data_IF_550251884809
#
_entry.id   IF_550251884809
#
_cell.length_a   1.000
_cell.length_b   1.000
_cell.length_c   1.000
_cell.angle_alpha   90.00
_cell.angle_beta   90.00
_cell.angle_gamma   90.00
#
_symmetry.space_group_name_H-M   'P 1'
#
loop_
_entity.id
_entity.type
_entity.pdbx_description
1 polymer ?
#
# COMPACT_ATOMS: atom_id res chain seq x y z
N UNK A 1 -0.09 22.12 35.04
CA UNK A 1 0.00 23.27 35.22
C UNK A 1 -1.76 23.50 35.61
N UNK A 2 -1.84 23.79 37.24
CA UNK A 2 -3.18 23.95 37.77
C UNK A 2 -3.39 25.60 37.54
N UNK A 3 -4.66 25.51 37.42
CA UNK A 3 -5.38 27.06 37.31
C UNK A 3 -4.83 27.67 38.73
N UNK A 4 -4.84 29.18 38.45
CA UNK A 4 -4.35 29.61 39.75
C UNK A 4 -5.60 29.86 40.54
N UNK A 5 -5.52 30.03 41.69
CA UNK A 5 -6.37 29.52 43.01
C UNK A 5 -7.32 30.97 42.66
N UNK A 6 -8.68 31.05 42.65
CA UNK A 6 -9.92 31.82 42.14
C UNK A 6 -9.84 32.26 41.16
N UNK A 7 -9.50 31.42 39.52
CA UNK A 7 -9.84 31.22 38.44
C UNK A 7 -11.10 30.25 38.20
N UNK A 8 -11.95 31.19 37.69
CA UNK A 8 -13.59 30.67 37.72
C UNK A 8 -14.00 31.27 35.89
N UNK A 9 -13.89 29.78 35.16
CA UNK A 9 -14.15 29.46 33.79
C UNK A 9 -15.34 30.72 34.08
N UNK A 10 -16.33 31.81 33.28
CA UNK A 10 -17.56 32.15 33.44
C UNK A 10 -18.66 30.61 32.92
N UNK A 11 -19.29 30.89 33.76
CA UNK A 11 -20.45 29.89 32.99
C UNK A 11 -21.94 30.13 33.51
N UNK A 12 -22.82 30.76 32.52
CA UNK A 12 -22.48 29.78 30.91
C UNK A 12 -21.51 30.74 30.26
N UNK A 13 -20.94 29.93 29.26
CA UNK A 13 -20.29 30.90 28.16
C UNK A 13 -21.95 30.65 26.97
N UNK A 14 -22.09 32.04 27.53
CA UNK A 14 -23.75 32.76 26.60
C UNK A 14 -23.00 32.94 25.38
N UNK A 15 -23.83 33.03 24.25
CA UNK A 15 -23.53 32.79 22.42
C UNK A 15 -23.26 34.60 22.57
N UNK A 16 -24.39 35.48 23.64
CA UNK A 16 -24.62 36.92 23.43
C UNK A 16 -23.63 37.11 24.12
N UNK A 17 -22.57 36.70 25.45
CA UNK A 17 -21.35 37.77 25.69
C UNK A 17 -19.83 36.51 25.00
N UNK A 18 -19.94 35.63 24.42
CA UNK A 18 -18.64 35.34 23.17
C UNK A 18 -19.15 34.87 22.19
N UNK A 19 -19.48 35.82 20.82
CA UNK A 19 -20.23 35.67 19.86
C UNK A 19 -19.22 34.62 19.01
N UNK A 20 -19.63 34.08 18.47
CA UNK A 20 -18.98 33.10 17.82
C UNK A 20 -18.33 34.05 16.37
N UNK A 21 -16.72 33.73 15.94
CA UNK A 21 -16.35 34.91 14.97
C UNK A 21 -16.82 34.74 14.01
N UNK A 22 -16.79 35.83 13.17
CA UNK A 22 -17.41 36.39 12.54
C UNK A 22 -16.37 35.38 11.29
N UNK A 23 -17.53 34.95 9.91
CA UNK A 23 -16.69 34.66 8.92
C UNK A 23 -15.28 35.23 8.25
N UNK A 24 -13.82 34.92 7.53
CA UNK A 24 -12.88 35.67 7.52
C UNK A 24 -13.42 36.34 6.22
N UNK A 25 -13.82 37.64 6.11
CA UNK A 25 -13.84 38.39 4.96
C UNK A 25 -13.22 38.59 3.86
N UNK A 26 -11.84 38.09 4.39
CA UNK A 26 -11.07 37.73 3.01
C UNK A 26 -10.10 36.86 3.27
N UNK A 27 -9.72 35.82 1.93
CA UNK A 27 -9.09 35.22 1.96
C UNK A 27 -7.50 35.29 2.18
N UNK A 28 -6.43 34.28 2.22
CA UNK A 28 -5.14 34.67 2.55
C UNK A 28 -4.48 35.56 1.90
N UNK A 29 -4.42 35.60 0.37
CA UNK A 29 -3.88 36.02 -0.50
C UNK A 29 -4.37 37.07 -0.79
N UNK A 30 -5.38 37.55 -0.20
CA UNK A 30 -6.24 38.91 -0.74
C UNK A 30 -5.65 39.70 0.61
N UNK A 31 -5.23 39.60 1.41
CA UNK A 31 -4.63 40.14 2.61
C UNK A 31 -3.06 40.07 2.87
N UNK A 32 -2.38 39.23 2.62
CA UNK A 32 -1.05 38.85 3.08
C UNK A 32 -0.04 38.74 1.62
N UNK A 33 1.00 39.81 1.27
CA UNK A 33 1.73 39.49 0.11
C UNK A 33 2.55 38.00 0.01
N UNK A 34 2.63 37.38 1.16
CA UNK A 34 3.39 35.52 1.35
C UNK A 34 2.79 35.03 1.99
N UNK A 35 1.26 34.53 1.70
CA UNK A 35 0.27 33.57 1.84
C UNK A 35 0.76 32.05 2.27
N UNK A 36 2.81 31.59 1.29
CA UNK A 36 3.38 30.66 1.81
C UNK A 36 3.72 30.70 2.65
N UNK A 37 3.87 31.70 3.49
CA UNK A 37 4.41 31.63 5.50
C UNK A 37 3.03 30.78 6.38
N UNK A 38 2.18 30.44 5.52
CA UNK A 38 1.29 30.49 6.88
C UNK A 38 1.25 28.81 6.15
N UNK A 39 1.88 28.13 5.28
CA UNK A 39 1.64 26.64 5.45
C UNK A 39 1.98 25.71 5.88
N UNK A 40 3.00 25.63 6.89
CA UNK A 40 2.78 25.14 8.38
C UNK A 40 1.74 25.17 9.42
N UNK A 41 0.66 26.28 9.37
CA UNK A 41 -0.50 26.52 10.39
C UNK A 41 -1.47 26.20 9.54
N UNK A 42 -1.22 25.94 7.92
CA UNK A 42 -2.66 24.80 7.36
C UNK A 42 -2.33 23.61 6.97
N UNK A 43 -0.87 23.25 7.15
CA UNK A 43 -0.57 22.09 7.23
C UNK A 43 -1.30 20.92 8.43
N UNK A 44 -0.96 21.78 9.56
CA UNK A 44 -0.96 21.56 10.97
C UNK A 44 -2.62 21.34 11.47
N UNK A 45 -3.55 22.67 10.73
CA UNK A 45 -5.18 22.70 10.61
C UNK A 45 -5.55 21.33 10.29
N UNK A 46 -5.13 20.90 8.88
CA UNK A 46 -5.23 19.93 8.36
C UNK A 46 -5.28 18.74 9.34
N UNK A 47 -4.00 18.81 9.68
CA UNK A 47 -3.74 17.70 10.45
C UNK A 47 -4.62 17.08 11.68
N UNK A 48 -5.11 18.45 12.47
CA UNK A 48 -6.17 18.11 13.83
C UNK A 48 -7.37 17.55 12.75
N UNK A 49 -8.05 17.99 12.32
CA UNK A 49 -9.52 17.60 11.58
C UNK A 49 -9.43 15.69 11.47
N UNK A 50 -8.38 15.08 10.94
CA UNK A 50 -7.85 13.91 11.15
C UNK A 50 -8.08 13.06 12.43
N UNK A 51 -8.31 14.14 13.60
CA UNK A 51 -8.40 13.24 15.19
C UNK A 51 -9.10 14.37 15.75
N UNK A 52 -9.25 15.25 15.57
CA UNK A 52 -10.38 16.14 16.53
C UNK A 52 -11.14 17.13 15.39
N UNK A 53 -13.05 16.46 15.46
CA UNK A 53 -13.94 17.23 15.00
C UNK A 53 -14.17 18.64 15.92
N UNK A 54 -14.10 19.80 15.22
CA UNK A 54 -14.46 21.14 16.55
C UNK A 54 -16.09 20.85 16.27
N UNK A 55 -16.60 21.55 17.78
CA UNK A 55 -17.88 22.12 17.93
C UNK A 55 -18.52 22.81 16.94
N UNK A 56 -17.39 23.27 16.42
CA UNK A 56 -17.90 24.80 15.59
C UNK A 56 -16.95 24.67 14.47
N UNK A 57 -18.17 24.52 13.05
CA UNK A 57 -17.25 23.85 11.79
C UNK A 57 -15.87 25.25 11.39
N UNK A 58 -16.12 26.32 11.66
CA UNK A 58 -15.08 27.48 11.17
C UNK A 58 -13.68 27.18 12.11
N UNK A 59 -13.44 26.47 13.18
CA UNK A 59 -12.41 26.05 13.76
C UNK A 59 -11.81 25.05 13.08
N UNK A 60 -12.51 24.33 12.17
CA UNK A 60 -11.60 23.44 11.16
C UNK A 60 -10.56 23.74 10.19
N UNK A 61 -10.62 25.43 10.20
CA UNK A 61 -9.64 26.29 9.33
C UNK A 61 -9.34 25.46 8.05
N UNK A 62 -10.45 24.19 7.42
CA UNK A 62 -10.12 24.13 5.99
C UNK A 62 -10.75 24.69 5.38
N UNK A 63 -10.00 24.46 3.83
CA UNK A 63 -10.77 25.31 2.98
C UNK A 63 -11.87 24.95 2.48
N UNK A 64 -12.66 24.07 3.15
CA UNK A 64 -13.97 23.38 2.68
C UNK A 64 -13.94 22.75 3.81
N UNK A 65 -15.12 22.78 4.97
CA UNK A 65 -15.19 21.90 5.89
C UNK A 65 -15.53 20.96 5.65
N UNK A 66 -15.37 19.72 6.54
CA UNK A 66 -15.90 18.60 6.51
C UNK A 66 -17.05 18.59 7.94
N UNK A 67 -17.92 17.72 7.01
CA UNK A 67 -19.55 17.63 8.26
C UNK A 67 -19.13 16.64 9.19
N UNK A 68 -19.32 16.29 9.98
CA UNK A 68 -19.41 15.28 11.55
C UNK A 68 -19.69 13.86 10.86
N UNK A 69 -20.52 13.45 9.63
CA UNK A 69 -20.63 12.39 9.21
C UNK A 69 -19.55 12.14 8.67
N UNK A 70 -18.85 12.90 7.64
CA UNK A 70 -17.40 13.02 6.77
C UNK A 70 -16.52 12.60 7.61
N UNK A 71 -16.47 13.46 8.87
CA UNK A 71 -15.45 12.87 9.73
C UNK A 71 -15.55 11.34 10.35
N UNK A 72 -16.84 11.33 10.93
CA UNK A 72 -16.80 9.95 11.15
C UNK A 72 -16.00 8.56 10.68
N UNK A 73 -16.52 9.22 9.03
CA UNK A 73 -16.12 8.04 8.25
C UNK A 73 -14.76 8.38 7.63
N UNK A 74 -13.87 9.16 7.98
CA UNK A 74 -12.56 9.15 7.69
C UNK A 74 -11.22 7.69 8.68
N UNK A 75 -10.53 7.06 7.90
CA UNK A 75 -9.46 6.24 8.68
C UNK A 75 -8.90 6.41 9.97
N UNK A 76 -9.16 5.65 10.58
CA UNK A 76 -8.46 6.38 12.22
C UNK A 76 -6.90 6.52 12.05
N UNK A 77 -6.51 7.89 11.69
CA UNK A 77 -5.06 7.95 11.67
C UNK A 77 -4.41 8.63 13.24
N UNK A 78 -3.12 8.75 12.84
CA UNK A 78 -2.30 8.48 14.15
C UNK A 78 -1.22 9.01 13.69
N UNK A 79 -0.37 9.82 14.94
CA UNK A 79 0.94 10.69 14.71
C UNK A 79 1.98 10.52 13.62
N UNK A 80 1.94 9.07 13.31
CA UNK A 80 3.01 8.55 12.48
C UNK A 80 2.23 8.74 11.02
N UNK A 81 1.15 9.18 10.90
CA UNK A 81 0.81 9.40 9.30
C UNK A 81 1.05 10.53 8.88
N UNK A 82 1.01 11.75 9.78
CA UNK A 82 1.78 13.07 9.43
C UNK A 82 3.41 13.01 9.85
N UNK A 83 3.39 12.43 10.40
CA UNK A 83 4.95 12.06 10.42
C UNK A 83 6.12 12.21 8.99
N UNK A 84 5.20 11.52 8.57
CA UNK A 84 5.34 10.42 7.01
C UNK A 84 5.01 11.31 6.07
N UNK A 85 4.05 12.25 6.43
CA UNK A 85 3.57 12.81 5.37
C UNK A 85 2.67 11.75 4.35
N UNK A 86 1.94 11.08 4.89
CA UNK A 86 1.07 9.65 4.21
C UNK A 86 -0.33 10.68 3.95
N UNK A 87 -1.43 10.76 2.51
CA UNK A 87 -2.04 10.66 2.24
C UNK A 87 -3.04 10.16 1.50
N UNK A 88 -3.96 10.57 1.94
CA UNK A 88 -5.61 9.49 1.61
C UNK A 88 -5.89 10.00 -0.05
N UNK A 89 -5.31 9.32 -1.10
CA UNK A 89 -5.30 9.53 -2.71
C UNK A 89 -6.84 9.08 -2.81
N UNK A 90 -7.26 7.18 -2.86
CA UNK A 90 -8.21 7.32 -3.15
C UNK A 90 -9.38 6.42 -2.21
N UNK A 91 -8.84 6.06 -1.44
CA UNK A 91 -9.66 5.91 0.12
C UNK A 91 -9.68 6.96 1.39
N UNK A 92 -11.05 7.68 1.21
CA UNK A 92 -11.12 8.46 2.31
C UNK A 92 -11.93 7.70 3.27
N UNK A 93 -12.10 6.72 3.09
CA UNK A 93 -13.51 6.23 3.64
C UNK A 93 -12.79 5.13 5.09
N UNK A 94 -12.51 5.15 5.96
CA UNK A 94 -12.39 4.41 6.98
C UNK A 94 -12.88 2.88 7.43
N UNK A 95 -13.91 3.19 6.43
CA UNK A 95 -14.44 1.80 6.14
C UNK A 95 -14.19 1.44 4.97
N UNK A 96 -13.90 0.00 3.78
CA UNK A 96 -13.85 -0.03 2.63
C UNK A 96 -14.44 -1.14 2.67
N UNK A 97 -15.29 -1.48 1.30
CA UNK A 97 -16.33 -2.62 0.69
C UNK A 97 -16.14 -3.18 -0.25
N UNK A 98 -15.38 -4.93 -0.04
CA UNK A 98 -14.99 -5.30 -1.17
C UNK A 98 -16.32 -6.85 -1.53
N UNK A 99 -16.93 -6.40 -2.36
CA UNK A 99 -17.73 -7.80 -2.87
C UNK A 99 -17.18 -8.81 -3.27
N UNK A 100 -16.39 -9.28 -4.12
CA UNK A 100 -15.12 -10.43 -4.36
C UNK A 100 -14.26 -10.82 -3.72
N UNK A 101 -13.86 -10.02 -2.57
CA UNK A 101 -12.83 -10.66 -1.98
C UNK A 101 -11.53 -9.46 -2.66
N UNK A 102 -11.69 -9.18 -3.49
CA UNK A 102 -10.56 -8.70 -4.41
C UNK A 102 -10.50 -6.88 -3.78
N UNK A 103 -9.63 -5.95 -4.15
CA UNK A 103 -9.21 -4.75 -3.67
C UNK A 103 -8.22 -4.44 -3.75
N UNK A 104 -8.28 -3.04 -3.76
CA UNK A 104 -7.20 -2.44 -4.47
C UNK A 104 -6.70 -1.23 -4.02
N UNK A 105 -5.97 -0.46 -2.94
CA UNK A 105 -6.13 0.61 -2.06
C UNK A 105 -4.34 0.93 -2.54
N UNK A 106 -4.23 2.47 -2.34
CA UNK A 106 -3.58 3.24 -2.83
C UNK A 106 -3.08 4.50 -1.37
N UNK A 107 -2.62 4.27 -1.11
CA UNK A 107 -1.81 5.73 -0.41
C UNK A 107 -0.77 6.40 -0.86
N UNK A 108 -1.00 7.84 -0.79
CA UNK A 108 0.12 8.81 -0.90
C UNK A 108 0.97 8.70 0.28
N UNK A 109 2.46 9.14 -0.01
CA UNK A 109 3.31 9.98 0.51
C UNK A 109 4.49 10.88 0.08
N UNK A 110 4.76 11.73 0.65
CA UNK A 110 5.10 12.69 0.82
C UNK A 110 7.18 13.32 1.31
N UNK A 111 7.38 12.20 1.77
CA UNK A 111 8.42 12.03 2.88
C UNK A 111 8.60 10.36 2.56
N UNK A 112 10.21 10.14 1.65
CA UNK A 112 10.03 8.78 2.04
C UNK A 112 10.26 7.93 3.73
N UNK A 113 9.89 7.09 3.56
CA UNK A 113 9.84 5.99 4.90
C UNK A 113 9.87 4.26 4.72
N UNK A 114 10.37 3.83 5.60
CA UNK A 114 9.57 2.19 5.38
C UNK A 114 8.41 2.56 6.18
N UNK A 115 7.89 1.06 5.22
CA UNK A 115 6.46 0.65 5.79
C UNK A 115 5.82 -0.59 5.77
N UNK A 116 5.24 -1.12 6.72
CA UNK A 116 4.85 -2.40 6.97
C UNK A 116 3.34 -2.30 6.95
N UNK A 117 2.72 -3.42 7.48
CA UNK A 117 1.03 -3.89 7.56
C UNK A 117 0.84 -5.00 8.25
N UNK A 118 -0.30 -4.76 9.33
CA UNK A 118 -1.01 -6.15 9.57
C UNK A 118 -1.75 -5.87 9.02
N UNK A 119 -2.42 -7.47 9.08
CA UNK A 119 -3.84 -7.64 8.26
C UNK A 119 -4.28 -8.55 9.55
N UNK A 120 -5.93 -8.13 10.20
CA UNK A 120 -6.50 -9.42 10.50
C UNK A 120 -7.43 -9.41 10.89
N UNK A 121 -8.23 -10.66 11.03
CA UNK A 121 -9.48 -10.76 10.61
C UNK A 121 -10.44 -10.78 12.10
N UNK A 122 -11.56 -10.06 11.91
CA UNK A 122 -12.29 -10.62 13.26
C UNK A 122 -13.31 -11.96 13.07
N UNK A 123 -12.40 -12.89 13.99
CA UNK A 123 -13.63 -14.00 13.95
C UNK A 123 -15.01 -14.36 14.09
N UNK A 124 -15.42 -13.30 14.80
CA UNK A 124 -17.31 -13.11 15.26
C UNK A 124 -17.98 -12.25 13.97
N UNK A 125 -17.46 -12.32 12.92
CA UNK A 125 -17.54 -11.82 11.76
C UNK A 125 -18.40 -12.97 10.48
N UNK A 126 -17.75 -14.10 11.01
CA UNK A 126 -17.75 -15.21 10.31
C UNK A 126 -19.17 -15.60 9.90
N UNK A 127 -20.31 -15.55 8.41
CA UNK A 127 -21.37 -15.74 8.40
C UNK A 127 -22.64 -15.01 9.14
N UNK A 128 -22.01 -14.15 9.64
CA UNK A 128 -22.90 -12.84 10.18
C UNK A 128 -23.64 -11.97 9.94
N UNK A 129 -25.03 -11.53 9.81
CA UNK A 129 -26.14 -11.02 8.25
C UNK A 129 -25.63 -9.95 8.19
N UNK A 130 -24.89 -9.27 9.51
CA UNK A 130 -24.51 -7.93 8.98
C UNK A 130 -23.41 -7.45 9.71
N UNK A 131 -22.26 -7.95 8.99
CA UNK A 131 -20.45 -7.88 9.86
C UNK A 131 -20.25 -6.46 9.55
N UNK A 132 -20.55 -5.30 9.33
CA UNK A 132 -20.12 -4.80 9.79
C UNK A 132 -21.01 -3.73 10.87
N UNK A 133 -22.03 -4.03 11.41
CA UNK A 133 -22.02 -3.32 12.72
C UNK A 133 -21.99 -3.75 13.91
N UNK A 134 -20.66 -5.06 13.59
CA UNK A 134 -19.78 -5.82 14.68
C UNK A 134 -18.51 -4.67 15.02
N UNK A 135 -18.62 -4.72 16.45
CA UNK A 135 -17.87 -3.89 17.13
C UNK A 135 -16.56 -4.85 17.67
N UNK A 136 -15.72 -4.24 17.02
CA UNK A 136 -14.42 -5.21 17.16
C UNK A 136 -13.50 -5.48 18.46
N UNK A 137 -13.36 -6.11 19.13
CA UNK A 137 -12.91 -6.81 20.60
C UNK A 137 -11.50 -6.95 19.80
N UNK A 138 -10.40 -6.69 20.22
CA UNK A 138 -9.37 -6.95 19.95
C UNK A 138 -9.06 -8.72 20.91
N UNK A 139 -9.22 -9.18 21.57
CA UNK A 139 -9.23 -10.03 21.81
C UNK A 139 -10.38 -11.69 20.70
N UNK A 140 -10.34 -10.83 19.91
CA UNK A 140 -11.17 -11.82 18.61
C UNK A 140 -10.74 -11.26 17.39
N UNK A 141 -9.62 -10.53 17.30
CA UNK A 141 -9.01 -10.32 16.11
C UNK A 141 -7.62 -11.22 15.95
N UNK A 142 -7.32 -12.07 14.60
CA UNK A 142 -6.66 -13.04 14.58
C UNK A 142 -6.03 -12.97 13.46
N UNK A 143 -4.84 -13.13 12.81
CA UNK A 143 -4.06 -13.12 12.20
C UNK A 143 -4.18 -14.20 11.07
N UNK A 144 -4.95 -15.01 11.42
CA UNK A 144 -5.26 -16.20 10.22
C UNK A 144 -7.27 -16.31 10.42
N UNK A 145 -7.45 -17.13 9.66
CA UNK A 145 -8.87 -17.51 9.05
C UNK A 145 -9.08 -18.62 10.18
N UNK A 146 -9.95 -18.90 10.86
CA UNK A 146 -10.30 -20.24 11.02
C UNK A 146 -10.57 -21.20 10.28
N UNK A 147 -9.55 -22.26 10.69
CA UNK A 147 -9.72 -23.89 9.92
C UNK A 147 -8.57 -23.29 8.67
N UNK A 148 -7.59 -22.23 8.56
CA UNK A 148 -7.04 -21.97 7.67
C UNK A 148 -5.62 -22.28 8.39
N UNK A 149 -4.34 -23.02 7.78
CA UNK A 149 -3.26 -22.74 8.64
C UNK A 149 -1.98 -21.90 7.86
N UNK A 150 -3.29 -20.78 7.20
CA UNK A 150 -1.83 -19.62 6.40
C UNK A 150 -2.06 -18.21 6.87
N UNK A 151 -1.20 -17.42 7.15
CA UNK A 151 -1.19 -16.30 7.95
C UNK A 151 -1.80 -15.43 6.92
N UNK A 152 -2.37 -14.39 7.30
CA UNK A 152 -3.48 -13.33 6.73
C UNK A 152 -2.59 -12.17 5.35
N UNK A 153 -1.16 -12.03 6.38
CA UNK A 153 -0.08 -11.66 5.47
C UNK A 153 0.24 -12.47 3.97
N UNK A 154 -0.22 -13.48 3.57
CA UNK A 154 0.01 -14.04 2.35
C UNK A 154 -0.84 -13.28 1.81
N UNK A 155 -2.16 -13.03 1.83
CA UNK A 155 -3.42 -12.65 1.30
C UNK A 155 -2.83 -11.32 0.66
N UNK A 156 -2.28 -10.39 1.41
CA UNK A 156 -2.30 -8.71 0.92
C UNK A 156 -0.31 -8.85 0.32
N UNK A 157 -0.61 -7.99 -0.71
CA UNK A 157 0.30 -7.80 -1.40
C UNK A 157 1.11 -6.40 -1.27
N UNK A 158 2.08 -5.67 -0.32
CA UNK A 158 2.20 -4.26 -0.34
C UNK A 158 3.57 -4.32 -1.80
N UNK A 159 3.37 -3.09 -2.56
CA UNK A 159 3.96 -2.46 -3.16
C UNK A 159 4.68 -0.87 -2.95
N UNK A 160 5.73 -0.93 -2.76
CA UNK A 160 5.91 0.61 -2.40
C UNK A 160 6.37 0.93 -3.46
N UNK A 161 5.83 2.42 -4.61
CA UNK A 161 6.61 2.80 -5.51
C UNK A 161 7.46 4.41 -4.72
N UNK A 162 7.94 5.18 -5.52
CA UNK A 162 8.36 6.36 -5.08
C UNK A 162 7.79 7.60 -4.29
N UNK A 163 6.41 7.47 -4.64
CA UNK A 163 5.34 8.32 -3.79
C UNK A 163 4.36 7.72 -3.70
N UNK A 164 4.14 6.21 -4.34
CA UNK A 164 2.85 5.69 -3.31
C UNK A 164 2.98 4.44 -2.81
N UNK A 165 2.18 3.84 -1.91
CA UNK A 165 1.97 2.52 -1.28
C UNK A 165 0.62 1.75 -1.96
N UNK A 166 0.82 0.91 -2.66
CA UNK A 166 -0.53 0.24 -3.35
C UNK A 166 -0.39 -1.22 -1.98
N UNK A 167 -1.44 -1.76 -1.67
CA UNK A 167 -2.19 -2.83 -1.52
C UNK A 167 -2.87 -3.69 -2.67
N UNK A 168 -2.58 -4.58 -2.42
CA UNK A 168 -3.33 -5.83 -3.38
C UNK A 168 -3.96 -6.98 -2.34
N UNK A 169 -5.40 -7.00 -2.15
CA UNK A 169 -5.86 -8.33 -1.61
C UNK A 169 -6.55 -9.37 -2.62
N UNK A 170 -6.12 -10.09 -1.68
CA UNK A 170 -7.30 -11.40 -2.59
C UNK A 170 -7.50 -12.38 -1.00
N UNK A 171 -8.65 -11.51 -0.45
CA UNK A 171 -9.43 -12.00 1.12
C UNK A 171 -9.77 -12.99 1.07
N UNK A 172 -9.40 -14.67 1.77
CA UNK A 172 -10.04 -15.68 1.96
C UNK A 172 -11.26 -16.09 2.44
N UNK A 173 -11.93 -15.27 2.79
CA UNK A 173 -13.11 -15.52 3.53
C UNK A 173 -14.05 -13.92 3.74
N UNK A 174 -15.58 -14.00 3.42
CA UNK A 174 -16.18 -12.93 3.85
C UNK A 174 -16.13 -13.11 5.43
N UNK A 175 -16.17 -11.92 5.62
CA UNK A 175 -16.49 -10.89 6.87
C UNK A 175 -15.67 -9.69 7.54
N UNK A 176 -15.07 -9.01 8.46
CA UNK A 176 -14.47 -7.91 8.47
C UNK A 176 -13.10 -8.36 8.80
N UNK A 177 -12.40 -7.78 7.49
CA UNK A 177 -10.96 -7.48 8.09
C UNK A 177 -10.14 -6.18 8.51
N UNK A 178 -9.42 -6.31 9.78
CA UNK A 178 -8.63 -4.58 10.06
C UNK A 178 -7.25 -4.66 9.42
N UNK A 179 -6.98 -3.55 8.76
CA UNK A 179 -5.91 -3.27 8.26
C UNK A 179 -5.00 -1.97 9.12
N UNK A 180 -4.24 -2.30 9.79
CA UNK A 180 -3.18 -1.12 10.49
C UNK A 180 -1.50 -1.65 9.48
N UNK A 181 -1.89 0.06 9.29
CA UNK A 181 -0.40 0.21 8.06
C UNK A 181 0.58 1.28 8.89
N UNK A 182 1.93 0.66 8.91
CA UNK A 182 2.80 0.94 10.40
C UNK A 182 3.78 1.64 9.15
N UNK A 183 4.73 2.66 9.56
CA UNK A 183 5.48 3.87 9.10
C UNK A 183 6.90 4.03 9.76
N UNK A 184 7.44 4.36 9.25
CA UNK A 184 8.74 4.88 9.78
C UNK A 184 9.52 5.64 9.07
N UNK A 185 9.68 6.89 9.34
CA UNK A 185 10.52 7.75 9.06
C UNK A 185 11.94 7.61 8.22
N UNK A 186 12.10 7.77 6.93
CA UNK A 186 13.97 7.49 6.40
C UNK A 186 15.24 8.56 7.22
N UNK A 187 15.23 9.26 7.87
CA UNK A 187 15.63 10.31 8.64
C UNK A 187 15.97 9.17 10.45
N UNK A 188 14.62 8.33 10.66
CA UNK A 188 15.23 7.51 11.48
C UNK A 188 15.81 5.86 11.75
N UNK A 189 16.03 5.28 10.21
CA UNK A 189 16.86 5.03 9.51
C UNK A 189 18.10 5.03 9.69
N UNK A 190 18.94 4.96 10.75
CA UNK A 190 20.35 5.10 11.06
C UNK A 190 20.75 3.43 11.48
N UNK A 191 21.36 3.05 10.29
CA UNK A 191 21.74 1.75 10.67
C UNK A 191 22.60 1.43 11.80
N UNK A 192 22.03 -0.09 12.48
CA UNK A 192 22.62 -0.22 13.56
C UNK A 192 21.37 0.69 14.96
N UNK A 193 20.77 0.71 14.76
CA UNK A 193 19.58 1.10 15.98
C UNK A 193 18.36 0.51 15.55
N UNK A 194 17.87 -0.43 16.52
CA UNK A 194 16.16 -0.91 16.29
C UNK A 194 15.32 0.27 16.30
N UNK A 195 14.84 -0.08 15.41
CA UNK A 195 13.79 1.17 14.56
C UNK A 195 12.55 0.69 14.36
N UNK A 196 11.57 1.22 15.42
CA UNK A 196 10.56 0.93 15.82
C UNK A 196 9.32 0.97 14.58
N UNK A 197 8.57 0.85 13.60
CA UNK A 197 7.75 1.33 13.34
C UNK A 197 6.34 1.40 14.06
N UNK A 198 5.98 2.45 13.82
CA UNK A 198 4.48 3.04 14.44
C UNK A 198 3.61 2.78 13.75
N UNK A 199 2.04 2.85 14.23
CA UNK A 199 1.31 2.54 13.44
C UNK A 199 0.85 3.78 12.73
N UNK A 200 0.45 3.95 11.35
CA UNK A 200 -0.23 5.03 10.98
C UNK A 200 -1.56 5.72 10.85
N UNK A 201 -2.30 4.44 10.30
CA UNK A 201 -3.67 4.73 9.83
C UNK A 201 -4.12 3.31 10.04
N UNK A 202 -5.60 3.22 10.12
CA UNK A 202 -6.15 1.92 9.99
C UNK A 202 -7.58 1.83 9.22
N UNK A 203 -7.79 0.47 8.86
CA UNK A 203 -9.08 0.69 7.88
C UNK A 203 -9.75 -0.72 8.53
N UNK A 204 -10.98 -0.60 8.28
CA UNK A 204 -12.13 -1.68 8.62
C UNK A 204 -12.15 -2.02 6.86
N UNK A 205 -12.02 -3.15 6.78
CA UNK A 205 -12.51 -3.62 5.32
C UNK A 205 -13.56 -4.90 5.41
N UNK A 206 -14.77 -4.65 4.88
CA UNK A 206 -15.89 -5.42 4.93
C UNK A 206 -16.16 -6.33 3.70
N UNK A 207 -15.97 -7.80 3.64
CA UNK A 207 -15.52 -8.40 2.56
C UNK A 207 -17.02 -9.35 2.32
N UNK A 208 -17.54 -9.02 1.04
CA UNK A 208 -19.33 -9.85 1.31
C UNK A 208 -19.09 -11.11 0.70
N UNK A 209 -17.92 -11.59 -0.26
CA UNK A 209 -17.67 -13.03 -0.52
C UNK A 209 -16.01 -13.12 -0.71
N UNK A 210 -15.72 -14.22 -0.75
CA UNK A 210 -14.31 -14.80 -0.65
C UNK A 210 -13.87 -14.52 -2.33
N UNK A 211 -12.50 -13.89 -2.69
CA UNK A 211 -11.78 -14.18 -3.93
C UNK A 211 -11.90 -15.59 -4.55
N UNK A 212 -12.22 -15.26 -5.71
CA UNK A 212 -12.32 -17.14 -6.41
C UNK A 212 -10.97 -17.78 -6.80
N UNK A 213 -9.65 -16.54 -6.42
CA UNK A 213 -8.64 -17.07 -6.77
C UNK A 213 -7.85 -16.79 -5.43
N UNK A 214 -8.38 -17.07 -3.78
CA UNK A 214 -8.18 -16.68 -3.00
C UNK A 214 -6.71 -17.44 -2.61
N UNK A 215 -5.55 -17.53 -3.04
CA UNK A 215 -4.46 -18.14 -2.88
C UNK A 215 -3.66 -17.21 -2.41
N UNK A 216 -2.47 -17.44 -1.48
CA UNK A 216 -1.73 -16.76 -0.80
C UNK A 216 -0.49 -16.46 -2.27
N UNK A 217 0.07 -14.70 -1.62
CA UNK A 217 1.03 -14.33 -2.85
C UNK A 217 2.37 -15.16 -2.00
N UNK A 218 3.21 -15.43 -3.17
CA UNK A 218 4.69 -15.81 -2.75
C UNK A 218 5.43 -14.95 -1.05
N UNK A 219 5.47 -16.03 -0.26
CA UNK A 219 6.12 -15.31 0.90
C UNK A 219 7.44 -14.28 0.75
N UNK A 220 6.99 -13.12 0.76
CA UNK A 220 8.46 -11.23 1.14
C UNK A 220 8.89 -11.50 2.33
N UNK A 221 10.01 -11.69 2.37
CA UNK A 221 10.53 -11.17 3.68
C UNK A 221 10.41 -9.75 4.08
N UNK A 222 10.53 -8.98 3.56
CA UNK A 222 10.78 -7.84 3.80
C UNK A 222 9.37 -6.74 3.60
N UNK A 223 8.17 -8.04 2.98
CA UNK A 223 6.74 -7.66 2.86
C UNK A 223 6.62 -6.29 2.34
N UNK A 224 7.50 -5.81 1.13
CA UNK A 224 7.57 -4.80 -0.21
C UNK A 224 8.03 -5.47 -1.05
N UNK A 225 7.11 -5.16 -2.26
CA UNK A 225 7.30 -5.66 -3.49
C UNK A 225 7.93 -4.31 -4.31
N UNK A 226 8.68 -4.80 -5.82
CA UNK A 226 9.26 -4.05 -6.37
C UNK A 226 10.28 -3.23 -6.62
N UNK A 227 10.92 -2.40 -7.23
CA UNK A 227 11.99 -1.65 -7.08
C UNK A 227 12.05 -1.15 -5.90
N UNK A 228 12.10 -1.14 -4.54
CA UNK A 228 12.14 -0.33 -3.86
C UNK A 228 13.29 1.12 -3.46
N UNK A 229 12.68 2.22 -3.45
CA UNK A 229 13.54 3.47 -3.54
C UNK A 229 15.29 3.37 -3.70
N UNK A 230 15.30 3.17 -1.70
CA UNK A 230 16.50 3.00 -1.36
C UNK A 230 17.74 2.25 -1.98
N UNK A 231 17.44 0.74 -2.40
CA UNK A 231 17.92 0.22 -3.09
C UNK A 231 18.42 0.39 -4.36
N UNK A 232 17.52 1.11 -5.51
CA UNK A 232 17.43 1.72 -6.46
C UNK A 232 18.99 2.76 -6.35
N UNK A 233 18.55 3.57 -5.11
CA UNK A 233 19.45 4.49 -5.32
C UNK A 233 20.97 4.20 -4.92
N UNK A 234 20.49 3.31 -3.71
CA UNK A 234 21.81 2.74 -3.13
C UNK A 234 23.30 1.91 -4.25
N UNK A 235 22.54 1.56 -5.00
CA UNK A 235 23.36 0.18 -5.91
C UNK A 235 22.74 0.97 -7.84
N UNK A 236 22.53 2.66 -7.47
CA UNK A 236 23.25 3.09 -8.82
C UNK A 236 22.44 2.01 -9.79
N UNK A 237 21.44 2.13 -9.39
CA UNK A 237 20.65 1.40 -10.82
C UNK A 237 19.52 1.92 -11.53
N UNK A 238 19.21 0.95 -12.57
CA UNK A 238 17.84 2.11 -13.39
C UNK A 238 16.54 1.20 -14.13
N UNK A 239 15.96 0.86 -13.13
CA UNK A 239 15.38 0.07 -13.39
C UNK A 239 14.16 0.46 -14.67
N UNK A 240 14.01 -0.62 -15.86
CA UNK A 240 13.01 -0.34 -16.78
C UNK A 240 11.49 -0.31 -16.20
N UNK A 241 10.86 -0.68 -15.26
CA UNK A 241 9.76 -1.04 -14.35
C UNK A 241 10.27 -0.66 -13.30
N UNK A 242 9.30 0.43 -12.60
CA UNK A 242 9.31 0.92 -11.54
C UNK A 242 7.87 0.05 -10.16
N UNK A 243 7.19 -0.37 -11.03
CA UNK A 243 6.29 -1.00 -10.38
C UNK A 243 7.04 -2.78 -10.00
N UNK A 244 6.05 -3.16 -8.62
CA UNK A 244 6.16 -3.97 -8.19
C UNK A 244 5.15 -5.31 -8.53
N UNK A 245 4.25 -4.85 -9.49
CA UNK A 245 3.37 -5.65 -10.14
C UNK A 245 2.89 -5.11 -11.43
N UNK A 246 3.49 -6.08 -11.93
CA UNK A 246 3.36 -6.08 -13.66
C UNK A 246 2.64 -6.63 -14.10
N UNK A 247 1.42 -6.32 -15.32
CA UNK A 247 0.45 -6.88 -16.03
C UNK A 247 0.78 -7.14 -17.32
N UNK A 248 0.81 -7.91 -17.98
CA UNK A 248 1.39 -8.44 -19.53
C UNK A 248 -0.18 -8.93 -20.09
N UNK A 249 -0.31 -7.57 -20.78
CA UNK A 249 -1.47 -7.70 -21.85
C UNK A 249 -1.53 -8.05 -22.86
N UNK A 250 -2.25 -9.28 -23.66
CA UNK A 250 -2.61 -9.59 -25.08
C UNK A 250 -2.42 -8.65 -25.63
N UNK A 251 -2.46 -6.96 -26.10
CA UNK A 251 -2.96 -6.09 -26.74
C UNK A 251 -1.83 -5.47 -27.74
N UNK A 252 -1.03 -6.51 -28.42
CA UNK A 252 0.01 -5.75 -29.79
C UNK A 252 -0.07 -6.67 -30.40
N UNK A 253 -1.55 -7.82 -30.65
CA UNK A 253 -1.43 -8.71 -31.31
C UNK A 253 -1.87 -8.39 -32.96
N UNK A 254 -0.67 -7.84 -33.76
CA UNK A 254 -1.15 -7.37 -34.97
C UNK A 254 -1.63 -8.58 -35.63
N UNK A 255 -2.74 -8.00 -36.38
CA UNK A 255 -3.86 -9.12 -36.83
C UNK A 255 -3.23 -10.55 -38.29
N UNK A 256 -2.14 -10.38 -37.76
CA UNK A 256 -1.28 -11.21 -39.51
C UNK A 256 -0.69 -12.61 -38.54
N UNK A 257 -1.02 -12.89 -37.36
CA UNK A 257 -0.23 -13.55 -36.11
C UNK A 257 -1.94 -15.05 -36.54
N UNK A 258 -1.49 -15.93 -36.88
CA UNK A 258 -2.17 -17.26 -36.52
C UNK A 258 -3.04 -17.68 -35.36
N UNK A 259 -4.21 -17.40 -35.42
CA UNK A 259 -5.41 -17.58 -34.16
C UNK A 259 -4.72 -18.79 -33.69
N UNK A 260 -4.39 -20.28 -34.16
CA UNK A 260 -4.34 -21.24 -33.54
C UNK A 260 -3.42 -21.62 -32.89
N UNK A 261 -2.37 -21.00 -32.78
CA UNK A 261 -1.50 -21.10 -31.84
C UNK A 261 -0.89 -19.46 -31.51
N UNK A 262 -1.17 -19.10 -30.43
CA UNK A 262 -0.53 -17.59 -29.89
C UNK A 262 1.08 -17.82 -29.74
N UNK A 263 1.86 -16.57 -30.10
CA UNK A 263 3.05 -16.97 -29.29
C UNK A 263 3.26 -17.00 -28.13
N UNK A 264 4.37 -17.39 -27.05
CA UNK A 264 4.22 -17.34 -25.93
C UNK A 264 4.36 -15.72 -25.37
N UNK A 265 3.68 -15.51 -24.54
CA UNK A 265 3.55 -14.38 -24.15
C UNK A 265 5.28 -13.40 -22.93
N UNK A 266 5.61 -12.68 -23.57
CA UNK A 266 7.09 -12.64 -22.58
C UNK A 266 7.31 -11.31 -22.12
N UNK A 267 7.78 -10.99 -21.50
CA UNK A 267 8.38 -9.71 -20.90
C UNK A 267 9.84 -9.46 -20.56
N UNK A 268 10.28 -8.07 -20.99
CA UNK A 268 11.94 -7.79 -20.59
C UNK A 268 11.99 -6.71 -19.58
N UNK A 269 12.71 -7.41 -18.43
CA UNK A 269 12.93 -6.44 -17.17
C UNK A 269 14.45 -6.21 -17.27
N UNK A 270 14.44 -5.18 -17.58
CA UNK A 270 15.45 -4.49 -17.70
C UNK A 270 16.58 -3.39 -16.29
N UNK A 271 17.47 -3.24 -16.20
CA UNK A 271 18.07 -2.81 -15.28
C UNK A 271 19.46 -2.06 -15.84
N UNK A 272 19.01 -0.72 -16.05
CA UNK A 272 20.37 -0.01 -16.01
C UNK A 272 21.91 -0.01 -14.75
N UNK A 273 22.98 -0.10 -14.93
CA UNK A 273 24.04 0.00 -14.37
C UNK A 273 24.79 1.51 -14.25
N UNK A 274 24.93 1.98 -12.86
CA UNK A 274 25.82 2.99 -12.99
C UNK A 274 27.31 2.55 -12.45
N UNK A 275 27.57 1.52 -11.76
CA UNK A 275 27.82 0.68 -10.89
C UNK A 275 28.39 -0.69 -11.70
N UNK A 276 29.38 -1.26 -12.19
CA UNK A 276 29.74 -2.02 -13.19
C UNK A 276 30.12 -3.28 -12.02
N UNK A 277 30.27 -3.28 -11.01
CA UNK A 277 30.67 -4.48 -9.73
C UNK A 277 29.41 -4.99 -8.96
N UNK A 278 28.00 -4.09 -9.64
CA UNK A 278 26.74 -4.50 -9.11
C UNK A 278 26.19 -5.82 -10.30
N UNK A 279 26.06 -6.98 -9.09
CA UNK A 279 25.24 -7.86 -10.31
C UNK A 279 24.17 -8.55 -9.49
N UNK A 280 23.35 -8.89 -10.92
CA UNK A 280 21.53 -8.52 -10.62
C UNK A 280 21.63 -10.53 -10.87
N UNK A 281 20.84 -10.74 -10.29
CA UNK A 281 20.47 -12.26 -10.45
C UNK A 281 19.28 -12.30 -10.17
N UNK A 282 17.96 -13.46 -10.95
CA UNK A 282 16.89 -12.89 -10.94
C UNK A 282 16.47 -14.97 -10.64
N UNK A 283 15.43 -14.89 -9.65
CA UNK A 283 14.69 -16.42 -9.70
C UNK A 283 13.28 -16.14 -9.77
N UNK A 284 12.94 -17.47 -10.37
CA UNK A 284 11.61 -17.25 -10.94
C UNK A 284 10.51 -18.27 -9.87
N UNK A 285 9.55 -17.79 -9.44
CA UNK A 285 8.96 -18.17 -7.98
C UNK A 285 7.34 -18.88 -8.46
N UNK A 286 6.82 -19.58 -8.58
CA UNK A 286 5.38 -19.79 -8.71
C UNK A 286 5.00 -21.00 -7.17
N UNK A 287 4.24 -20.85 -6.69
CA UNK A 287 3.14 -22.20 -5.75
C UNK A 287 3.59 -23.18 -6.49
N UNK A 288 3.50 -24.07 -5.62
CA UNK A 288 3.92 -25.50 -6.09
C UNK A 288 4.76 -25.75 -7.32
N UNK A 289 5.49 -25.35 -7.58
CA UNK A 289 6.33 -25.24 -9.10
C UNK A 289 7.86 -25.50 -8.34
N UNK A 290 9.03 -26.10 -8.83
CA UNK A 290 9.86 -25.96 -8.46
C UNK A 290 10.70 -24.82 -9.20
N UNK A 291 11.39 -24.46 -8.41
CA UNK A 291 12.47 -22.90 -8.93
C UNK A 291 13.34 -23.78 -10.33
N UNK A 292 13.67 -24.82 -10.12
CA UNK A 292 14.62 -25.43 -11.22
C UNK A 292 13.84 -25.51 -12.56
N UNK A 293 12.40 -26.02 -12.27
CA UNK A 293 11.61 -25.77 -13.86
C UNK A 293 10.81 -24.55 -13.99
N UNK A 294 11.19 -23.37 -13.62
CA UNK A 294 11.14 -22.26 -13.59
C UNK A 294 12.04 -21.34 -14.44
N UNK A 295 13.63 -21.88 -14.22
CA UNK A 295 15.00 -21.11 -14.67
C UNK A 295 14.94 -21.55 -16.58
N UNK A 296 14.53 -22.47 -16.92
CA UNK A 296 13.75 -22.69 -18.49
C UNK A 296 12.91 -21.60 -19.12
N UNK A 297 12.43 -20.68 -18.20
CA UNK A 297 11.54 -19.68 -18.32
C UNK A 297 12.39 -18.36 -18.31
N UNK A 298 13.54 -18.55 -17.50
CA UNK A 298 14.25 -17.08 -18.04
C UNK A 298 15.60 -16.99 -18.67
N UNK A 299 15.55 -16.20 -19.00
CA UNK A 299 17.25 -15.95 -19.44
C UNK A 299 17.68 -14.47 -19.47
N UNK A 300 18.54 -14.20 -18.81
CA UNK A 300 20.05 -13.15 -18.57
C UNK A 300 20.76 -12.85 -19.01
N UNK A 301 20.48 -11.54 -19.73
CA UNK A 301 21.58 -11.25 -20.54
C UNK A 301 22.47 -9.99 -19.92
N UNK A 302 23.56 -9.89 -19.53
CA UNK A 302 24.28 -8.97 -18.35
C UNK A 302 25.72 -8.41 -19.46
N UNK A 303 25.47 -6.88 -19.44
CA UNK A 303 27.01 -6.32 -19.69
C UNK A 303 27.26 -5.17 -18.94
N UNK A 304 28.44 -4.17 -19.07
CA UNK A 304 28.58 -3.59 -18.24
C UNK A 304 28.13 -2.26 -17.52
N UNK A 305 27.03 -1.90 -18.35
CA UNK A 305 25.85 -0.64 -18.14
C UNK A 305 24.42 -1.44 -18.00
N UNK A 306 24.25 -2.33 -18.26
CA UNK A 306 22.61 -3.02 -18.27
C UNK A 306 22.46 -4.67 -17.64
N UNK A 307 22.01 -5.22 -16.81
CA UNK A 307 21.38 -6.29 -16.97
C UNK A 307 19.95 -6.58 -17.66
N UNK A 308 19.67 -6.93 -18.47
CA UNK A 308 18.75 -7.68 -18.98
C UNK A 308 18.09 -8.87 -18.71
N UNK A 309 16.73 -9.02 -18.11
CA UNK A 309 16.33 -10.57 -17.74
C UNK A 309 14.97 -10.58 -18.68
N UNK A 310 14.76 -11.53 -19.52
CA UNK A 310 14.07 -12.33 -20.47
C UNK A 310 13.14 -13.17 -20.01
N UNK A 311 11.52 -12.77 -19.30
CA UNK A 311 10.35 -14.00 -19.11
C UNK A 311 9.80 -14.29 -19.78
N UNK A 312 9.74 -15.75 -20.12
CA UNK A 312 8.53 -16.21 -20.86
C UNK A 312 7.30 -16.36 -19.86
N UNK A 313 6.45 -15.78 -19.66
CA UNK A 313 5.36 -16.31 -19.04
C UNK A 313 4.43 -18.29 -19.26
N UNK A 314 4.33 -18.79 -18.71
CA UNK A 314 4.15 -20.41 -18.65
C UNK A 314 2.46 -20.38 -19.08
N UNK A 315 2.26 -21.19 -20.27
CA UNK A 315 0.60 -21.47 -20.70
C UNK A 315 -0.24 -21.19 -19.12
N UNK A 316 -1.20 -20.79 -19.84
CA UNK A 316 -2.26 -20.63 -18.49
C UNK A 316 -2.66 -22.12 -18.50
N UNK A 317 -3.04 -22.81 -17.81
CA UNK A 317 -3.63 -23.96 -17.26
C UNK A 317 -4.99 -24.15 -18.18
N UNK A 318 -5.76 -25.00 -18.33
CA UNK A 318 -7.00 -24.89 -18.55
C UNK A 318 -8.07 -24.05 -17.75
N UNK A 319 -8.23 -22.80 -18.43
CA UNK A 319 -9.31 -22.26 -17.69
C UNK A 319 -10.79 -22.85 -18.13
N UNK A 320 -11.31 -22.53 -17.02
CA UNK A 320 -12.56 -22.72 -16.65
C UNK A 320 -13.49 -21.53 -17.58
N UNK A 321 -13.68 -21.66 -18.65
CA UNK A 321 -14.52 -20.51 -19.29
C UNK A 321 -15.93 -19.89 -19.04
N UNK A 322 -15.54 -18.90 -18.05
CA UNK A 322 -17.42 -18.64 -17.35
C UNK A 322 -17.18 -17.15 -18.34
N UNK A 323 -18.40 -17.15 -18.89
CA UNK A 323 -19.30 -15.85 -19.98
C UNK A 323 -19.05 -14.70 -19.55
N UNK A 324 -18.44 -14.34 -19.92
CA UNK A 324 -18.62 -12.43 -20.09
C UNK A 324 -18.75 -11.09 -19.07
N UNK A 325 -17.77 -10.36 -18.95
CA UNK A 325 -17.13 -9.60 -18.47
C UNK A 325 -16.59 -9.25 -16.61
N UNK A 326 -15.06 -10.07 -16.58
CA UNK A 326 -14.55 -9.48 -15.89
C UNK A 326 -13.34 -10.69 -16.00
N UNK A 327 -11.95 -9.54 -15.63
CA UNK A 327 -10.63 -10.20 -16.11
C UNK A 327 -10.16 -11.00 -14.96
N UNK A 328 -10.37 -12.13 -15.47
CA UNK A 328 -9.74 -13.54 -14.32
C UNK A 328 -8.28 -13.69 -14.86
N UNK A 329 -7.67 -12.89 -13.81
CA UNK A 329 -6.21 -13.27 -13.89
C UNK A 329 -5.66 -14.92 -13.13
N UNK A 330 -5.16 -15.18 -14.07
CA UNK A 330 -4.34 -16.49 -14.09
C UNK A 330 -3.83 -16.27 -12.65
N UNK A 331 -3.00 -17.43 -12.28
CA UNK A 331 -2.08 -17.90 -11.14
C UNK A 331 -0.94 -17.52 -11.69
N UNK A 332 -0.33 -16.03 -10.82
CA UNK A 332 0.51 -15.07 -11.13
C UNK A 332 2.24 -15.76 -10.94
N UNK A 333 2.91 -15.29 -11.79
CA UNK A 333 4.30 -15.63 -11.50
C UNK A 333 5.76 -14.68 -10.67
N UNK A 334 5.92 -15.05 -9.50
CA UNK A 334 7.27 -14.33 -9.66
C UNK A 334 8.28 -14.07 -9.41
N UNK A 335 8.99 -12.99 -9.82
CA UNK A 335 10.54 -12.68 -10.08
C UNK A 335 11.01 -11.95 -8.58
N UNK A 336 11.97 -13.04 -8.03
CA UNK A 336 12.86 -12.06 -7.12
C UNK A 336 14.17 -11.91 -7.37
N UNK A 337 14.77 -10.75 -7.40
CA UNK A 337 16.24 -10.46 -7.49
C UNK A 337 16.64 -10.60 -6.43
N UNK A 338 18.29 -10.51 -6.57
CA UNK A 338 18.85 -10.61 -5.71
C UNK A 338 20.39 -10.02 -6.19
N UNK A 339 20.45 -8.84 -5.38
CA UNK A 339 21.67 -8.00 -5.74
C UNK A 339 22.89 -8.23 -4.98
N UNK A 340 23.77 -8.65 -6.05
CA UNK A 340 25.39 -9.08 -5.68
C UNK A 340 26.21 -7.95 -5.29
N UNK A 341 26.71 -6.78 -4.70
CA UNK A 341 28.01 -6.06 -4.56
C UNK A 341 29.40 -7.60 -4.78
N UNK A 342 29.97 -7.07 -5.40
CA UNK A 342 31.48 -8.00 -5.73
C UNK A 342 33.17 -7.31 -4.61
N UNK A 343 32.38 -5.99 -4.40
CA UNK A 343 33.12 -5.11 -3.51
C UNK A 343 33.02 -5.21 -2.08
N UNK A 344 31.62 -5.34 -1.70
CA UNK A 344 31.27 -5.74 -0.34
C UNK A 344 31.18 -7.02 0.46
N UNK A 345 31.64 -7.23 1.10
CA UNK A 345 31.19 -8.87 1.83
C UNK A 345 29.79 -9.54 1.60
N UNK A 346 29.38 -10.48 1.43
CA UNK A 346 28.21 -11.09 0.54
C UNK A 346 27.24 -10.61 1.24
N UNK A 347 26.51 -9.93 1.20
CA UNK A 347 25.09 -9.76 2.17
C UNK A 347 24.44 -10.17 0.63
N UNK A 348 23.98 -10.63 0.71
CA UNK A 348 22.47 -11.16 -0.16
C UNK A 348 21.78 -10.78 0.05
N UNK A 349 21.02 -9.44 -0.16
CA UNK A 349 20.04 -8.54 -0.20
C UNK A 349 18.86 -8.75 -1.07
N UNK A 350 17.50 -9.63 -0.39
CA UNK A 350 16.56 -9.91 -1.51
C UNK A 350 15.48 -8.39 -1.87
N UNK A 351 16.39 -7.89 -2.40
CA UNK A 351 15.96 -6.50 -2.61
C UNK A 351 14.99 -5.86 -3.62
N UNK A 352 14.51 -7.04 -5.08
CA UNK A 352 13.44 -6.48 -5.74
C UNK A 352 13.01 -7.78 -5.93
N UNK A 353 11.27 -7.57 -5.78
CA UNK A 353 10.33 -8.72 -6.47
C UNK A 353 9.62 -8.13 -7.34
N UNK A 354 9.51 -8.55 -8.32
CA UNK A 354 8.21 -8.37 -9.38
C UNK A 354 7.62 -9.68 -9.51
N UNK A 355 5.89 -9.32 -9.42
CA UNK A 355 5.15 -10.21 -9.08
C UNK A 355 4.06 -9.91 -10.84
N UNK A 356 4.48 -11.00 -11.80
CA UNK A 356 3.83 -11.03 -13.23
C UNK A 356 2.22 -11.22 -12.93
N UNK A 357 1.39 -10.98 -13.49
CA UNK A 357 0.19 -11.29 -14.04
C UNK A 357 -0.13 -11.30 -15.48
N UNK A 358 -0.74 -12.39 -15.93
CA UNK A 358 -1.26 -12.84 -16.71
C UNK A 358 -2.59 -11.72 -17.08
N UNK A 359 -2.40 -10.93 -17.63
CA UNK A 359 -4.24 -10.71 -17.74
C UNK A 359 -5.00 -10.88 -18.95
#
# INVERSE_FOLDING_TARGET
>A
MYAPEGFELPHPLSSENHPPPELPKYLKHQVYDKPEVFSKVDEHAIQAVYSHFPEDSRWQLLPTPLTLSQFENLPLTKSQFFKCAIDFLEQHHGVVHTRDGRLRMTLGFWRPGGFTYKLQYLITSAGHPNPESLMANPADLRDQIPKTDIELKSFLLQETTRDRLNFYFRLPASGVYYLTIYAQELASLKVGRESTFRAACEYKIVCDAPAVDAQPYPTCHDANWGPAWPHVQHYALEPSHTDGVISVCKADWSPTVDQRNPPPMTIDVLFGKQRPEVNLLAKLHRNGVSDEYLDQYQRVSETVQETRFHVTLPEPGPQLEIDNRETVYGPGLTMEFVVRDLNDSPVELQDIRIHLYHG
#
